data_IF_931752692350
#
_entry.id   IF_931752692350
#
_cell.length_a   1.000
_cell.length_b   1.000
_cell.length_c   1.000
_cell.angle_alpha   90.00
_cell.angle_beta   90.00
_cell.angle_gamma   90.00
#
_symmetry.space_group_name_H-M   'P 1'
#
loop_
_entity.id
_entity.type
_entity.pdbx_description
1 polymer ?
#
# COMPACT_ATOMS: atom_id res chain seq x y z
N UNK A 1 -8.88 -9.04 -26.24
CA UNK A 1 -7.89 -7.86 -25.96
C UNK A 1 -7.87 -6.40 -27.63
N UNK A 2 -8.06 -6.50 -28.24
CA UNK A 2 -7.82 -5.68 -29.04
C UNK A 2 -8.84 -4.56 -29.08
N UNK A 3 -10.10 -4.97 -28.81
CA UNK A 3 -11.22 -3.86 -28.35
C UNK A 3 -10.74 -2.65 -27.78
N UNK A 4 -10.07 -3.03 -26.65
CA UNK A 4 -9.85 -1.97 -25.00
C UNK A 4 -9.12 -1.71 -25.73
N UNK A 5 -7.62 -2.28 -26.19
CA UNK A 5 -6.81 -0.97 -26.71
C UNK A 5 -6.84 0.06 -27.86
N UNK A 6 -7.57 -0.38 -28.42
CA UNK A 6 -8.22 0.76 -29.23
C UNK A 6 -9.08 1.92 -29.01
N UNK A 7 -10.19 1.74 -27.95
CA UNK A 7 -10.41 2.61 -27.37
C UNK A 7 -9.82 3.26 -25.76
N UNK A 8 -8.89 2.88 -25.59
CA UNK A 8 -7.95 3.90 -24.67
C UNK A 8 -6.11 4.59 -25.51
N UNK A 9 -6.49 4.30 -26.88
CA UNK A 9 -5.75 4.81 -27.67
C UNK A 9 -5.81 6.54 -27.38
N UNK A 10 -4.30 7.02 -27.23
CA UNK A 10 -4.65 8.66 -27.53
C UNK A 10 -5.34 9.66 -25.98
N UNK A 11 -5.76 8.72 -25.00
CA UNK A 11 -5.95 9.20 -23.59
C UNK A 11 -4.67 8.68 -22.58
N UNK A 12 -4.35 9.96 -21.80
CA UNK A 12 -3.48 9.79 -21.23
C UNK A 12 -4.56 9.64 -19.64
N UNK A 13 -3.92 8.43 -19.07
CA UNK A 13 -4.40 7.74 -17.87
C UNK A 13 -3.11 8.27 -16.61
N UNK A 14 -3.48 9.04 -15.40
CA UNK A 14 -2.68 9.59 -14.20
C UNK A 14 -2.45 7.84 -13.63
N UNK A 15 -3.82 7.52 -13.42
CA UNK A 15 -4.13 6.56 -12.55
C UNK A 15 -4.96 5.76 -13.12
N UNK A 16 -4.41 4.16 -12.20
CA UNK A 16 -4.78 3.14 -13.11
C UNK A 16 -5.21 1.73 -11.64
N UNK A 17 -6.21 1.55 -11.34
CA UNK A 17 -7.10 0.04 -10.74
C UNK A 17 -7.18 -1.34 -11.08
N UNK A 18 -6.39 -2.00 -10.72
CA UNK A 18 -6.30 -3.34 -10.91
C UNK A 18 -7.23 -4.01 -9.95
N UNK A 19 -8.00 -4.64 -10.13
CA UNK A 19 -8.94 -5.67 -9.24
C UNK A 19 -9.23 -6.82 -9.28
N UNK A 20 -8.32 -7.54 -8.71
CA UNK A 20 -8.11 -9.30 -8.52
C UNK A 20 -8.91 -9.65 -7.41
N UNK A 21 -10.34 -10.06 -7.17
CA UNK A 21 -10.90 -10.77 -6.16
C UNK A 21 -11.37 -11.97 -6.15
N UNK A 22 -10.99 -13.08 -4.74
CA UNK A 22 -11.31 -14.24 -5.15
C UNK A 22 -10.50 -15.13 -6.51
N UNK A 23 -9.24 -14.61 -6.68
CA UNK A 23 -7.96 -14.86 -7.64
C UNK A 23 -7.28 -14.91 -7.49
N UNK A 24 -5.91 -15.39 -8.00
CA UNK A 24 -4.74 -15.01 -7.54
C UNK A 24 -3.96 -13.98 -8.84
N UNK A 25 -3.00 -13.39 -8.74
CA UNK A 25 -2.45 -12.60 -9.73
C UNK A 25 -1.23 -13.33 -10.43
N UNK A 26 -1.30 -14.48 -10.95
CA UNK A 26 -0.54 -15.18 -11.98
C UNK A 26 0.85 -13.89 -12.21
N UNK A 27 2.16 -15.12 -12.56
CA UNK A 27 3.21 -14.30 -13.24
C UNK A 27 3.11 -13.69 -14.83
N UNK A 28 2.25 -13.77 -15.32
CA UNK A 28 1.91 -13.61 -16.77
C UNK A 28 1.00 -12.47 -16.65
N UNK A 29 -0.11 -12.43 -15.35
CA UNK A 29 -1.20 -11.17 -15.52
C UNK A 29 0.05 -10.39 -14.65
N UNK A 30 0.77 -9.95 -14.37
CA UNK A 30 1.39 -9.37 -13.04
C UNK A 30 2.45 -8.69 -14.37
N UNK A 31 2.86 -9.20 -15.02
CA UNK A 31 4.12 -8.58 -16.01
C UNK A 31 3.25 -7.74 -17.10
N UNK A 32 1.76 -8.14 -17.42
CA UNK A 32 1.02 -7.38 -18.34
C UNK A 32 0.50 -6.19 -17.58
N UNK A 33 0.68 -6.18 -16.62
CA UNK A 33 0.17 -4.70 -15.14
C UNK A 33 1.33 -4.21 -15.32
N UNK A 34 2.44 -4.42 -15.54
CA UNK A 34 3.78 -3.87 -15.62
C UNK A 34 3.44 -2.79 -16.61
N UNK A 35 3.76 -4.03 -17.78
CA UNK A 35 3.71 -3.49 -19.69
C UNK A 35 2.78 -1.88 -19.71
N UNK A 36 1.10 -2.25 -19.25
CA UNK A 36 0.68 -1.64 -19.01
C UNK A 36 1.04 0.03 -18.61
N UNK A 37 1.40 0.13 -16.80
CA UNK A 37 1.95 0.91 -16.32
C UNK A 37 2.91 1.12 -17.21
N UNK A 38 4.22 0.98 -17.73
CA UNK A 38 5.20 1.38 -18.44
C UNK A 38 4.68 2.09 -19.59
N UNK A 39 4.16 1.50 -20.45
CA UNK A 39 3.38 2.15 -21.86
C UNK A 39 2.65 2.92 -21.64
N UNK A 40 1.80 3.71 -20.66
CA UNK A 40 1.42 4.30 -20.60
C UNK A 40 1.46 5.67 -20.02
N UNK A 41 2.73 5.40 -19.04
CA UNK A 41 3.48 6.52 -18.12
C UNK A 41 2.76 6.74 -16.84
N UNK A 42 1.98 5.61 -16.18
CA UNK A 42 0.74 5.69 -15.06
C UNK A 42 1.45 5.89 -14.35
N UNK A 43 1.47 7.37 -13.51
CA UNK A 43 2.17 7.69 -12.49
C UNK A 43 1.74 6.80 -10.80
N UNK A 44 0.45 6.79 -10.85
CA UNK A 44 -0.29 6.00 -9.60
C UNK A 44 -1.19 4.94 -10.05
N UNK A 45 -0.81 4.09 -9.07
CA UNK A 45 -1.18 2.64 -9.27
C UNK A 45 -2.09 2.17 -7.78
N UNK A 46 -3.29 1.40 -8.02
CA UNK A 46 -4.05 1.03 -6.87
C UNK A 46 -3.63 -0.63 -7.50
N UNK A 47 -3.75 -1.22 -6.69
CA UNK A 47 -4.13 -2.57 -6.82
C UNK A 47 -4.95 -3.73 -5.50
N UNK A 48 -5.91 -4.40 -5.57
CA UNK A 48 -7.05 -4.64 -4.81
C UNK A 48 -6.58 -6.34 -4.85
N UNK A 49 -6.19 -7.34 -4.23
CA UNK A 49 -5.85 -8.43 -4.36
C UNK A 49 -5.59 -9.04 -3.57
N UNK A 50 -6.01 -10.40 -3.67
CA UNK A 50 -5.87 -11.44 -2.12
C UNK A 50 -4.41 -12.22 -2.78
N UNK A 51 -4.09 -12.40 -3.04
CA UNK A 51 -2.42 -13.27 -3.34
C UNK A 51 -1.95 -12.51 -4.89
N UNK A 52 -0.58 -12.79 -4.99
CA UNK A 52 0.08 -12.46 -6.00
C UNK A 52 1.15 -13.73 -6.16
N UNK A 53 1.67 -14.20 -7.29
CA UNK A 53 2.76 -15.00 -7.96
C UNK A 53 3.83 -13.93 -7.04
N UNK A 54 5.20 -14.77 -6.52
CA UNK A 54 6.28 -14.21 -6.47
C UNK A 54 6.21 -12.74 -6.11
N UNK A 55 5.24 -12.48 -4.71
CA UNK A 55 4.80 -11.41 -4.34
C UNK A 55 5.84 -10.20 -4.05
N UNK A 56 6.97 -10.17 -3.58
CA UNK A 56 8.05 -9.16 -3.13
C UNK A 56 8.51 -9.05 -5.04
N UNK A 57 8.74 -10.15 -5.71
CA UNK A 57 9.00 -9.51 -7.32
C UNK A 57 8.00 -8.46 -7.91
N UNK A 58 6.90 -8.89 -7.54
CA UNK A 58 5.71 -8.13 -8.18
C UNK A 58 5.73 -6.63 -7.56
N UNK A 59 6.51 -6.66 -6.21
CA UNK A 59 6.07 -5.19 -5.73
C UNK A 59 7.01 -4.72 -6.06
N UNK A 60 8.46 -4.81 -6.16
CA UNK A 60 9.32 -4.29 -6.59
C UNK A 60 9.55 -4.09 -8.27
N UNK A 61 8.66 -4.14 -9.08
CA UNK A 61 8.32 -4.21 -10.62
C UNK A 61 7.50 -3.20 -10.22
N UNK A 62 6.63 -3.10 -9.83
CA UNK A 62 5.58 -2.10 -9.12
C UNK A 62 6.80 -0.64 -8.99
N UNK A 63 7.42 -0.83 -8.24
CA UNK A 63 8.02 0.66 -7.83
C UNK A 63 9.54 0.64 -8.39
N UNK A 64 8.93 0.33 -9.70
CA UNK A 64 10.00 0.58 -10.53
C UNK A 64 9.04 1.35 -11.48
N UNK A 65 8.15 1.06 -11.74
CA UNK A 65 7.32 1.32 -12.51
C UNK A 65 6.63 2.44 -12.27
N UNK A 66 5.91 3.02 -11.33
CA UNK A 66 4.97 3.39 -10.75
C UNK A 66 5.55 4.66 -9.52
N UNK A 67 5.04 5.82 -9.50
CA UNK A 67 5.69 7.12 -8.28
C UNK A 67 4.89 6.76 -7.18
N UNK A 68 3.64 6.49 -7.24
CA UNK A 68 2.43 6.23 -5.92
C UNK A 68 1.73 4.92 -6.33
N UNK A 69 1.83 4.33 -5.03
CA UNK A 69 1.11 2.54 -5.33
C UNK A 69 0.43 2.54 -3.78
N UNK A 70 -0.59 2.18 -4.34
CA UNK A 70 -2.01 2.06 -3.09
C UNK A 70 -2.15 0.54 -3.45
N UNK A 71 -1.74 0.00 -1.88
CA UNK A 71 -1.83 -1.88 -2.18
C UNK A 71 -3.47 -2.34 -1.07
N UNK A 72 -4.53 -2.74 -1.36
CA UNK A 72 -5.60 -3.30 -0.37
C UNK A 72 -5.52 -4.82 -0.92
N UNK A 73 -5.37 -5.08 0.35
CA UNK A 73 -5.93 -6.51 0.36
C UNK A 73 -7.24 -6.76 0.83
N UNK A 74 -8.12 -7.49 0.19
CA UNK A 74 -9.31 -8.20 0.15
C UNK A 74 -9.23 -9.68 0.69
N UNK A 75 -10.71 -9.59 2.09
CA UNK A 75 -10.66 -11.30 2.69
C UNK A 75 -10.88 -12.65 1.43
N UNK A 76 -11.35 -12.19 0.26
CA UNK A 76 -12.42 -13.03 -0.03
C UNK A 76 -12.01 -14.54 -0.42
N UNK A 77 -10.51 -14.52 -0.28
CA UNK A 77 -10.81 -16.61 -0.14
C UNK A 77 -10.36 -16.80 1.36
N UNK A 78 -10.04 -15.81 2.29
CA UNK A 78 -9.19 -16.84 3.48
C UNK A 78 -10.38 -16.94 4.74
N UNK A 79 -10.62 -17.98 4.60
CA UNK A 79 -11.42 -18.31 5.97
C UNK A 79 -10.19 -19.54 6.41
N UNK A 80 -9.32 -19.04 7.45
CA UNK A 80 -8.83 -19.76 7.88
C UNK A 80 -7.27 -20.41 7.73
N UNK A 81 -6.11 -19.43 6.91
CA UNK A 81 -5.07 -19.54 6.98
C UNK A 81 -4.34 -18.06 7.18
N UNK A 82 -3.07 -18.37 7.26
CA UNK A 82 -1.96 -17.47 8.24
C UNK A 82 -2.18 -16.32 7.73
N UNK A 83 -1.66 -15.04 8.40
CA UNK A 83 -1.77 -13.42 8.16
C UNK A 83 -0.85 -13.15 7.20
N UNK A 84 -0.86 -13.55 5.80
CA UNK A 84 0.18 -12.90 4.63
C UNK A 84 -0.10 -11.82 3.59
N UNK A 85 0.37 -11.12 4.03
CA UNK A 85 0.86 -9.75 2.77
C UNK A 85 0.38 -10.31 1.40
N UNK A 86 -0.10 -10.41 0.67
CA UNK A 86 -0.82 -10.75 -0.38
C UNK A 86 0.08 -12.24 -0.82
N UNK A 87 0.40 -13.06 0.29
CA UNK A 87 0.58 -14.25 0.30
C UNK A 87 2.32 -14.19 0.43
N UNK A 88 2.47 -13.40 0.86
CA UNK A 88 4.28 -13.13 1.29
C UNK A 88 4.56 -13.35 3.22
N UNK A 89 5.10 -13.59 3.34
CA UNK A 89 5.91 -13.24 4.83
C UNK A 89 7.18 -12.10 4.76
N UNK A 90 7.21 -11.27 6.01
CA UNK A 90 7.86 -10.80 5.77
C UNK A 90 8.47 -9.25 5.13
N UNK A 91 8.55 -8.43 5.59
CA UNK A 91 8.99 -7.04 4.92
C UNK A 91 10.05 -6.28 4.38
N UNK A 92 10.84 -7.14 3.74
CA UNK A 92 12.04 -7.31 3.72
C UNK A 92 12.12 -6.27 2.16
N UNK A 93 11.34 -6.52 1.34
CA UNK A 93 11.22 -6.06 0.24
C UNK A 93 10.62 -4.31 0.16
N UNK A 94 10.21 -3.95 1.69
CA UNK A 94 9.42 -2.43 1.56
C UNK A 94 10.72 -1.47 1.52
N UNK A 95 11.88 -1.41 2.21
CA UNK A 95 12.93 -0.16 1.76
C UNK A 95 13.48 -0.34 0.54
N UNK A 96 13.93 -1.50 -0.60
CA UNK A 96 13.87 -1.56 -1.95
C UNK A 96 12.95 -1.37 -2.81
N UNK A 97 11.57 -1.13 -2.35
CA UNK A 97 10.59 -0.52 -3.07
C UNK A 97 10.93 1.23 -3.30
N UNK A 98 11.44 1.89 -1.93
CA UNK A 98 11.24 3.00 -2.23
C UNK A 98 13.20 3.65 -2.78
N UNK A 99 13.90 2.10 -2.56
CA UNK A 99 14.81 2.59 -3.66
C UNK A 99 14.82 3.12 -5.02
N UNK A 100 13.28 2.66 -5.57
CA UNK A 100 13.50 2.48 -6.90
C UNK A 100 12.80 4.19 -7.70
N UNK A 101 11.89 3.75 -8.53
CA UNK A 101 11.01 4.97 -8.93
C UNK A 101 10.11 5.65 -7.36
N UNK A 102 9.45 4.65 -7.22
CA UNK A 102 8.14 4.92 -6.04
C UNK A 102 8.88 5.89 -5.38
N UNK A 103 7.62 6.77 -4.88
CA UNK A 103 8.28 7.98 -3.61
C UNK A 103 6.99 7.69 -2.71
N UNK A 104 5.76 7.02 -2.73
CA UNK A 104 4.40 7.08 -2.16
C UNK A 104 3.72 5.61 -2.19
N UNK A 105 4.00 5.63 -1.05
CA UNK A 105 3.42 3.68 -1.13
C UNK A 105 2.16 4.07 0.27
N UNK A 106 0.87 3.31 0.07
CA UNK A 106 -0.16 3.16 1.13
C UNK A 106 -0.44 1.77 0.96
N UNK A 107 -0.83 1.21 2.24
CA UNK A 107 -1.22 -0.14 2.21
C UNK A 107 -2.43 -0.04 3.61
N UNK A 108 -3.15 -1.16 2.70
CA UNK A 108 -4.59 -0.98 3.60
C UNK A 108 -4.91 -2.66 3.37
N UNK A 109 -4.52 -3.08 4.47
CA UNK A 109 -4.47 -4.30 5.10
C UNK A 109 -5.65 -4.72 6.61
N UNK A 110 -6.41 -3.86 6.69
CA UNK A 110 -7.66 -3.97 7.72
C UNK A 110 -8.11 -5.61 8.11
N UNK A 111 -7.30 -6.17 7.54
CA UNK A 111 -8.22 -7.72 7.74
C UNK A 111 -6.71 -8.76 8.04
N UNK A 112 -5.67 -8.21 7.53
CA UNK A 112 -4.43 -9.33 8.00
C UNK A 112 -3.70 -7.84 8.45
N UNK A 113 -3.98 -7.52 9.95
CA UNK A 113 -3.27 -6.79 10.83
C UNK A 113 -1.91 -7.19 11.15
N UNK A 114 -1.95 -8.34 11.16
CA UNK A 114 -0.54 -9.13 12.05
C UNK A 114 0.80 -8.98 10.98
N UNK A 115 0.59 -8.87 9.61
CA UNK A 115 1.81 -8.62 8.46
C UNK A 115 2.48 -7.45 8.43
N UNK A 116 2.38 -6.98 9.66
CA UNK A 116 3.28 -5.65 9.94
C UNK A 116 3.66 -6.05 11.39
N UNK A 117 4.64 -7.20 11.99
CA UNK A 117 4.76 -7.35 13.09
C UNK A 117 5.82 -6.12 13.80
N UNK A 118 6.48 -6.37 14.78
CA UNK A 118 7.16 -5.31 15.77
C UNK A 118 8.64 -5.10 15.40
N UNK A 119 9.28 -5.94 14.71
CA UNK A 119 10.58 -6.67 13.85
C UNK A 119 10.58 -5.45 12.84
N UNK A 120 9.19 -5.76 11.85
CA UNK A 120 9.51 -5.06 10.64
C UNK A 120 8.92 -3.47 10.81
N UNK A 121 8.06 -3.02 12.02
CA UNK A 121 7.98 -1.63 12.33
C UNK A 121 9.00 -0.83 12.70
N UNK A 122 9.58 -2.07 13.57
CA UNK A 122 11.10 -1.23 14.04
C UNK A 122 12.33 -1.01 12.88
N UNK A 123 12.27 -1.77 11.69
CA UNK A 123 12.77 -2.04 11.09
C UNK A 123 12.53 -1.19 9.67
N UNK A 124 11.25 -0.76 9.52
CA UNK A 124 10.93 0.54 8.78
C UNK A 124 11.28 1.62 9.31
N UNK A 125 11.41 2.15 10.47
CA UNK A 125 11.11 2.89 11.23
C UNK A 125 12.76 3.61 11.35
N UNK A 126 13.66 2.52 10.91
CA UNK A 126 15.16 2.44 10.94
C UNK A 126 16.05 3.11 9.98
N UNK A 127 15.18 2.31 8.88
CA UNK A 127 15.91 2.46 7.22
C UNK A 127 14.81 3.61 6.17
N UNK A 128 14.07 3.79 6.57
CA UNK A 128 12.85 4.60 5.52
C UNK A 128 13.30 6.04 5.73
N UNK A 129 13.53 6.90 7.21
CA UNK A 129 13.83 8.02 7.07
C UNK A 129 15.60 8.09 6.84
N UNK A 130 16.67 7.09 6.01
CA UNK A 130 18.11 7.16 6.02
C UNK A 130 18.14 6.79 4.22
N UNK A 131 16.90 7.13 3.94
CA UNK A 131 16.36 7.00 2.56
C UNK A 131 16.59 8.62 1.58
N UNK A 132 17.79 8.90 0.72
CA UNK A 132 18.02 9.82 0.55
C UNK A 132 16.83 10.79 -0.84
N UNK A 133 15.32 10.21 -0.73
CA UNK A 133 14.44 10.44 -0.93
C UNK A 133 13.09 11.26 -0.33
N UNK A 134 12.26 12.04 -0.52
CA UNK A 134 11.46 12.71 0.25
C UNK A 134 10.61 11.27 -0.05
N UNK A 135 10.17 10.64 1.31
CA UNK A 135 9.42 9.43 0.51
C UNK A 135 8.11 10.13 1.56
N UNK A 136 7.00 9.04 1.67
CA UNK A 136 5.33 8.93 1.72
C UNK A 136 5.23 7.41 1.80
N UNK A 137 5.19 7.17 3.75
CA UNK A 137 4.81 5.61 3.35
C UNK A 137 3.64 5.63 4.43
N UNK A 138 2.51 4.79 4.53
CA UNK A 138 1.98 4.91 5.41
C UNK A 138 0.65 3.26 5.31
N UNK A 139 0.83 2.72 6.71
CA UNK A 139 0.06 1.33 6.83
C UNK A 139 -0.38 1.32 7.49
N UNK A 140 -1.78 0.24 7.42
CA UNK A 140 -2.23 -0.12 8.54
C UNK A 140 -1.86 -1.38 9.37
N UNK A 141 -1.84 -1.55 10.43
CA UNK A 141 -0.97 -2.50 11.15
C UNK A 141 -1.87 -3.22 12.30
N UNK A 142 -1.26 -3.76 13.48
CA UNK A 142 -1.64 -4.08 14.93
C UNK A 142 -1.29 -2.52 15.75
N UNK A 143 -2.07 -2.56 16.93
CA UNK A 143 -1.53 -1.92 17.80
C UNK A 143 -0.13 -1.86 18.62
N UNK A 144 0.22 -2.90 18.36
CA UNK A 144 1.20 -3.66 19.39
C UNK A 144 2.26 -3.03 18.26
N UNK A 145 3.24 -2.22 19.12
CA UNK A 145 4.57 -1.93 18.82
C UNK A 145 4.10 -0.05 18.50
N UNK A 146 3.02 0.87 18.47
CA UNK A 146 3.00 1.81 18.33
C UNK A 146 2.42 2.90 18.89
N UNK A 147 2.64 2.29 20.68
CA UNK A 147 2.44 3.12 21.36
C UNK A 147 3.70 4.35 21.48
N UNK A 148 3.38 5.59 21.59
CA UNK A 148 4.72 6.55 21.62
C UNK A 148 5.48 6.94 20.25
N UNK A 149 4.41 6.43 19.46
CA UNK A 149 5.51 6.68 17.53
C UNK A 149 4.89 8.01 17.24
N UNK A 150 5.70 8.76 18.01
CA UNK A 150 5.31 10.25 17.67
C UNK A 150 6.69 11.27 17.53
N UNK A 151 8.07 11.11 16.49
CA UNK A 151 8.98 11.97 16.33
C UNK A 151 9.22 12.06 14.67
N UNK A 152 10.55 13.09 15.00
CA UNK A 152 10.82 13.72 13.71
C UNK A 152 12.63 12.53 13.71
N UNK A 153 12.67 11.78 12.27
CA UNK A 153 14.08 11.19 12.08
C UNK A 153 14.80 11.66 10.65
N UNK A 154 15.58 12.51 10.41
CA UNK A 154 15.97 12.50 8.85
C UNK A 154 15.05 13.47 8.31
N UNK A 155 14.45 14.34 8.62
CA UNK A 155 13.32 15.41 7.64
C UNK A 155 12.10 14.25 7.72
N UNK A 156 12.11 13.00 8.24
CA UNK A 156 10.70 11.91 8.26
C UNK A 156 10.31 12.32 9.41
N UNK A 157 8.94 12.67 9.46
CA UNK A 157 7.79 12.42 10.38
C UNK A 157 7.22 10.65 10.67
N UNK A 158 7.66 10.17 12.08
CA UNK A 158 7.31 8.70 12.31
C UNK A 158 6.60 9.13 12.95
N UNK A 159 4.77 8.16 12.69
CA UNK A 159 3.74 8.83 13.50
C UNK A 159 2.66 7.58 13.50
N UNK A 160 1.83 6.68 14.71
CA UNK A 160 0.99 5.82 14.81
C UNK A 160 -0.07 6.74 15.35
N UNK A 161 -1.41 6.50 14.69
CA UNK A 161 -2.87 6.90 15.29
C UNK A 161 -3.37 5.42 15.39
N UNK A 162 -3.90 5.45 16.48
CA UNK A 162 -5.03 4.15 16.78
C UNK A 162 -5.98 4.70 16.80
N UNK A 163 -7.39 3.45 16.32
CA UNK A 163 -8.41 3.79 16.33
C UNK A 163 -8.91 3.38 16.94
N UNK A 164 -9.34 4.34 18.13
CA UNK A 164 -10.53 3.85 19.53
C UNK A 164 -11.71 3.45 19.13
N UNK A 165 -12.13 2.04 18.97
CA UNK A 165 -13.29 1.77 18.43
C UNK A 165 -14.05 0.28 18.36
N UNK A 166 -13.55 -0.47 18.59
CA UNK A 166 -13.30 -2.37 18.69
C UNK A 166 -12.53 -2.88 18.78
N UNK A 167 -12.61 -4.25 19.08
CA UNK A 167 -12.67 -5.40 20.00
C UNK A 167 -11.33 -5.43 19.30
N UNK A 168 -11.12 -5.34 18.26
CA UNK A 168 -9.46 -5.36 17.08
C UNK A 168 -8.37 -4.02 17.38
N UNK A 169 -7.50 -4.33 18.26
CA UNK A 169 -6.50 -3.43 18.24
C UNK A 169 -5.56 -3.20 16.53
N UNK A 170 -6.79 -2.07 16.11
CA UNK A 170 -6.03 -1.70 14.66
C UNK A 170 -5.45 -0.21 15.46
N UNK A 171 -4.38 -0.15 13.76
CA UNK A 171 -3.66 1.25 14.04
C UNK A 171 -3.23 1.44 13.07
N UNK A 172 -2.80 2.94 12.09
CA UNK A 172 -1.89 3.26 11.28
C UNK A 172 -0.87 3.58 11.68
N UNK A 173 0.47 3.31 11.38
CA UNK A 173 1.61 3.43 10.67
C UNK A 173 2.03 4.57 9.85
N UNK A 174 3.08 6.04 10.11
CA UNK A 174 3.43 6.49 8.93
C UNK A 174 4.91 6.57 8.92
N UNK A 175 5.42 7.40 7.85
CA UNK A 175 6.62 7.61 7.70
C UNK A 175 6.83 8.16 6.53
N UNK A 176 6.70 9.74 6.68
CA UNK A 176 6.59 10.55 5.84
C UNK A 176 7.57 11.71 5.81
N UNK A 177 8.20 11.97 4.79
CA UNK A 177 9.08 13.03 4.78
C UNK A 177 8.39 14.04 5.24
N UNK A 178 8.51 15.45 5.75
CA UNK A 178 8.08 16.83 6.27
C UNK A 178 7.28 17.60 5.41
N UNK A 179 8.11 17.42 4.70
CA UNK A 179 7.71 18.57 2.90
C UNK A 179 6.42 18.13 2.31
N UNK A 180 6.08 16.73 2.41
CA UNK A 180 4.94 15.71 2.22
C UNK A 180 4.00 15.60 3.15
N UNK A 181 3.94 16.07 4.52
CA UNK A 181 2.35 16.14 5.63
C UNK A 181 1.47 16.16 5.02
N UNK A 182 1.18 16.98 4.08
CA UNK A 182 -0.36 17.40 3.49
C UNK A 182 -0.73 16.63 2.47
N UNK A 183 0.05 15.75 1.75
CA UNK A 183 -0.36 14.56 0.94
C UNK A 183 -1.40 13.68 1.35
N UNK A 184 -2.39 13.28 0.41
CA UNK A 184 -3.35 12.03 1.24
C UNK A 184 -3.17 11.12 0.14
N UNK A 185 -3.60 9.91 0.29
CA UNK A 185 -4.42 9.14 -0.61
C UNK A 185 -5.87 9.63 -1.16
N UNK A 186 -5.98 10.34 -2.43
CA UNK A 186 -6.92 10.62 -2.50
C UNK A 186 -8.04 9.90 -2.89
N UNK A 187 -8.39 8.95 -3.56
CA UNK A 187 -8.41 7.29 -3.78
C UNK A 187 -8.95 6.52 -2.30
N UNK A 188 -8.81 6.75 -0.95
CA UNK A 188 -8.70 6.12 -0.29
C UNK A 188 -10.82 6.54 0.27
N UNK A 189 -11.08 7.31 -0.65
CA UNK A 189 -12.69 7.68 -0.44
C UNK A 189 -13.16 6.69 -1.58
N UNK A 190 -12.17 6.01 -2.39
CA UNK A 190 -13.07 5.39 -3.53
C UNK A 190 -13.49 3.62 -3.10
N UNK A 191 -11.67 3.88 -2.15
CA UNK A 191 -11.83 2.22 -1.69
C UNK A 191 -12.75 1.98 -0.63
N UNK A 192 -13.44 2.83 -0.09
CA UNK A 192 -14.60 2.46 0.80
C UNK A 192 -15.80 2.12 0.57
N UNK A 193 -16.03 2.84 -1.33
CA UNK A 193 -17.51 2.43 -2.20
C UNK A 193 -16.69 0.39 -2.32
N UNK A 194 -15.81 -0.18 -2.46
CA UNK A 194 -15.70 -1.37 -3.31
C UNK A 194 -15.42 -1.85 -1.92
N UNK A 195 -14.90 -1.70 -0.99
CA UNK A 195 -15.11 -2.55 0.41
C UNK A 195 -16.65 -2.26 1.31
N UNK A 196 -17.41 -3.33 1.21
CA UNK A 196 -18.80 -3.77 1.49
C UNK A 196 -18.93 -3.56 3.06
N UNK A 197 -18.01 -2.14 3.55
CA UNK A 197 -17.98 -2.19 5.47
C UNK A 197 -18.12 -0.61 5.70
N UNK A 198 -18.73 -0.50 6.05
CA UNK A 198 -19.18 1.11 6.67
C UNK A 198 -18.35 1.16 8.01
N UNK A 199 -17.62 2.14 7.92
CA UNK A 199 -16.36 2.13 9.50
C UNK A 199 -16.01 3.43 9.36
N UNK A 200 -15.63 4.38 10.55
CA UNK A 200 -15.56 5.76 11.08
C UNK A 200 -13.87 5.40 11.07
N UNK A 201 -12.95 4.77 11.44
CA UNK A 201 -11.49 4.93 11.55
C UNK A 201 -10.88 5.56 10.52
N UNK A 202 -11.44 5.69 9.16
CA UNK A 202 -11.08 6.78 8.40
C UNK A 202 -11.16 8.54 8.66
N UNK A 203 -11.78 8.33 9.61
CA UNK A 203 -11.99 10.38 10.28
C UNK A 203 -10.69 10.93 10.30
N UNK A 204 -10.05 10.13 11.41
CA UNK A 204 -8.59 10.72 11.36
C UNK A 204 -7.65 11.34 10.64
N UNK A 205 -7.80 10.81 9.36
CA UNK A 205 -6.98 11.45 8.55
C UNK A 205 -7.84 11.87 7.07
N UNK A 206 -9.59 11.55 6.99
CA UNK A 206 -10.06 12.68 6.49
C UNK A 206 -10.51 13.67 6.38
N UNK A 207 -10.43 13.97 7.75
CA UNK A 207 -10.98 15.61 8.51
C UNK A 207 -9.74 16.25 9.16
N UNK A 208 -8.52 16.61 8.81
CA UNK A 208 -7.98 17.56 9.28
C UNK A 208 -6.41 17.70 8.18
#
# INVERSE_FOLDING_TARGET
MDAVAKEIEGLTFNMLTFNVVNDKITQGFANRIIQIIEKHNIDQVIVIADEVEEPAQFLLNLASAARSICISQTCASYWGGEPLFLGAHELSWAPGMFERKMDKLFIDNRLFLEFLDTEDIKMLRERLPKIDKKIWFASTCLIHGLYGLNYENNGCVVQSCISDGNEVERGLISITHSSRQDERFKSLVKLREYHFIPYPALACYIEY
#
